data_IF_175146737162
#
_entry.id   IF_175146737162
#
_cell.length_a   1.000
_cell.length_b   1.000
_cell.length_c   1.000
_cell.angle_alpha   90.00
_cell.angle_beta   90.00
_cell.angle_gamma   90.00
#
_symmetry.space_group_name_H-M   'P 1'
#
loop_
_entity.id
_entity.type
_entity.pdbx_description
1 polymer ?
#
# COMPACT_ATOMS: atom_id res chain seq x y z
N UNK A 1 -3.23 -18.57 7.87
CA UNK A 1 -2.79 -18.28 6.83
C UNK A 1 -3.63 -18.54 5.75
N UNK A 2 -3.92 -17.16 4.72
CA UNK A 2 -4.96 -17.93 3.08
C UNK A 2 -4.15 -18.40 2.39
N UNK A 3 -5.21 -18.99 1.88
CA UNK A 3 -4.17 -19.90 0.03
C UNK A 3 -3.57 -18.82 -0.56
N UNK A 4 -2.38 -18.59 -0.63
CA UNK A 4 -1.84 -17.67 -2.00
C UNK A 4 -2.11 -18.24 -3.02
N UNK A 5 -2.88 -18.50 -3.65
CA UNK A 5 -3.55 -19.46 -4.79
C UNK A 5 -4.97 -19.55 -4.66
N UNK A 6 -6.07 -18.40 -5.39
CA UNK A 6 -7.16 -19.06 -5.07
C UNK A 6 -7.86 -18.70 -6.22
N UNK A 7 -9.18 -19.24 -6.85
CA UNK A 7 -9.64 -19.06 -7.59
C UNK A 7 -11.29 -18.23 -7.58
N UNK A 8 -10.73 -16.47 -7.80
CA UNK A 8 -11.86 -15.67 -7.50
C UNK A 8 -12.08 -15.02 -8.96
N UNK A 9 -13.08 -15.08 -9.96
CA UNK A 9 -13.59 -14.61 -11.04
C UNK A 9 -14.26 -13.21 -10.70
N UNK A 10 -13.46 -12.17 -11.57
CA UNK A 10 -13.75 -10.69 -11.20
C UNK A 10 -13.70 -10.22 -9.93
N UNK A 11 -12.09 -10.65 -8.71
CA UNK A 11 -11.94 -10.46 -7.55
C UNK A 11 -12.18 -9.02 -7.47
N UNK A 12 -11.75 -8.08 -8.15
CA UNK A 12 -11.60 -6.43 -8.19
C UNK A 12 -13.88 -6.00 -8.24
N UNK A 13 -14.15 -6.56 -8.41
CA UNK A 13 -15.50 -5.86 -9.01
C UNK A 13 -16.62 -6.95 -7.81
N UNK A 14 -16.82 -5.82 -7.34
CA UNK A 14 -17.97 -6.16 -6.21
C UNK A 14 -19.22 -5.60 -6.60
N UNK A 15 -19.35 -4.97 -7.37
CA UNK A 15 -20.70 -4.21 -7.52
C UNK A 15 -21.58 -4.13 -9.03
N UNK A 16 -20.76 -3.71 -10.32
CA UNK A 16 -20.70 -3.58 -11.04
C UNK A 16 -21.02 -4.94 -12.30
N UNK A 17 -21.65 -4.25 -13.29
CA UNK A 17 -21.32 -5.61 -14.80
C UNK A 17 -19.93 -5.91 -15.38
N UNK A 18 -19.58 -7.14 -15.66
CA UNK A 18 -18.52 -7.12 -15.68
C UNK A 18 -17.39 -6.21 -17.00
N UNK A 19 -18.31 -5.80 -17.83
CA UNK A 19 -17.71 -5.01 -18.86
C UNK A 19 -17.96 -3.57 -18.25
N UNK A 20 -19.02 -3.21 -17.52
CA UNK A 20 -18.95 -1.98 -17.52
C UNK A 20 -17.93 -1.31 -16.17
N UNK A 21 -17.36 -2.24 -15.14
CA UNK A 21 -16.36 -1.96 -14.62
C UNK A 21 -15.16 -1.61 -15.66
N UNK A 22 -15.04 -2.29 -16.43
CA UNK A 22 -13.75 -1.84 -17.52
C UNK A 22 -13.57 -0.99 -17.76
N UNK A 23 -15.41 -0.13 -18.47
CA UNK A 23 -15.20 0.69 -18.65
C UNK A 23 -15.20 1.69 -17.86
N UNK A 24 -15.68 2.02 -16.76
CA UNK A 24 -15.44 2.91 -15.73
C UNK A 24 -13.60 2.58 -15.30
N UNK A 25 -13.34 2.00 -15.28
CA UNK A 25 -11.94 2.10 -14.89
C UNK A 25 -10.79 2.03 -15.92
N UNK A 26 -10.79 1.81 -17.36
CA UNK A 26 -10.28 2.25 -18.32
C UNK A 26 -10.78 3.18 -18.83
N UNK A 27 -11.76 3.24 -19.24
CA UNK A 27 -12.31 4.58 -19.82
C UNK A 27 -12.09 4.35 -21.44
N UNK A 28 -12.23 5.10 -22.27
CA UNK A 28 -12.34 5.26 -23.73
C UNK A 28 -11.09 4.51 -24.31
N UNK A 29 -10.01 4.35 -23.42
CA UNK A 29 -9.24 2.73 -24.08
C UNK A 29 -10.07 1.37 -23.97
N UNK A 30 -10.73 1.02 -22.91
CA UNK A 30 -11.59 -0.08 -23.36
C UNK A 30 -12.13 -0.13 -24.61
N UNK A 31 -12.99 0.99 -24.35
CA UNK A 31 -14.17 1.26 -25.47
C UNK A 31 -13.39 1.11 -27.05
N UNK A 32 -12.50 1.50 -27.50
CA UNK A 32 -11.46 1.74 -28.57
C UNK A 32 -10.57 0.16 -28.90
N UNK A 33 -10.38 -0.73 -28.39
CA UNK A 33 -9.46 -2.10 -27.34
C UNK A 33 -10.31 -2.98 -29.15
N UNK A 34 -11.08 -3.21 -28.98
CA UNK A 34 -11.88 -3.66 -30.23
C UNK A 34 -11.02 -3.37 -31.61
N UNK A 35 -11.49 -2.33 -31.74
CA UNK A 35 -11.23 -1.58 -33.15
C UNK A 35 -10.35 -1.37 -33.34
N UNK A 36 -8.99 -0.99 -32.01
CA UNK A 36 -7.75 -1.02 -32.33
C UNK A 36 -7.54 -2.68 -32.79
N UNK A 37 -7.32 -3.56 -32.05
CA UNK A 37 -7.29 -4.86 -32.23
C UNK A 37 -7.36 -5.36 -33.74
N UNK A 38 -8.49 -4.82 -34.13
CA UNK A 38 -8.81 -5.30 -35.77
C UNK A 38 -8.41 -4.54 -36.83
N UNK A 39 -7.83 -3.26 -36.74
CA UNK A 39 -6.99 -2.33 -37.20
C UNK A 39 -5.21 -2.93 -37.05
N UNK A 40 -4.99 -3.47 -35.85
CA UNK A 40 -3.53 -3.68 -35.74
C UNK A 40 -2.96 -4.78 -36.95
N UNK A 41 -1.50 -4.32 -37.15
CA UNK A 41 -0.75 -5.36 -37.55
C UNK A 41 -0.76 -6.74 -36.75
N UNK A 42 -0.12 -7.75 -37.95
CA UNK A 42 -0.36 -9.09 -37.38
C UNK A 42 0.74 -9.13 -36.18
N UNK A 43 1.77 -8.51 -36.48
CA UNK A 43 3.21 -9.04 -35.29
C UNK A 43 2.15 -8.05 -34.13
N UNK A 44 1.66 -7.07 -34.04
CA UNK A 44 0.95 -5.72 -32.64
C UNK A 44 -0.02 -7.16 -31.95
N UNK A 45 -1.02 -7.86 -33.09
CA UNK A 45 -2.14 -8.71 -32.35
C UNK A 45 -1.29 -9.74 -31.96
N UNK A 46 -0.43 -10.48 -32.32
CA UNK A 46 0.30 -11.53 -31.48
C UNK A 46 1.00 -11.47 -30.21
N UNK A 47 1.40 -9.83 -30.31
CA UNK A 47 1.99 -9.62 -28.94
C UNK A 47 0.82 -9.28 -27.82
N UNK A 48 0.21 -8.26 -28.40
CA UNK A 48 -1.03 -8.04 -27.28
C UNK A 48 -2.17 -9.37 -27.11
N UNK A 49 -2.38 -10.36 -28.10
CA UNK A 49 -3.00 -11.85 -27.25
C UNK A 49 -2.04 -12.75 -26.42
N UNK A 50 -0.68 -12.81 -26.34
CA UNK A 50 -0.10 -13.07 -25.86
C UNK A 50 -0.18 -11.98 -24.34
N UNK A 51 -0.39 -10.97 -24.27
CA UNK A 51 -0.34 -10.00 -22.84
C UNK A 51 -1.84 -10.26 -22.36
N UNK A 52 -3.10 -10.79 -23.01
CA UNK A 52 -4.25 -10.92 -23.25
C UNK A 52 -4.33 -12.24 -22.22
N UNK A 53 -3.66 -12.81 -21.90
CA UNK A 53 -3.36 -14.35 -21.45
C UNK A 53 -3.01 -13.65 -19.98
N UNK A 54 -2.15 -12.63 -19.30
CA UNK A 54 -2.30 -11.88 -18.47
C UNK A 54 -3.29 -11.44 -17.52
N UNK A 55 -4.33 -10.88 -18.65
CA UNK A 55 -5.35 -10.66 -18.03
C UNK A 55 -6.46 -11.54 -17.84
N UNK A 56 -6.56 -12.67 -18.55
CA UNK A 56 -7.47 -13.37 -18.49
C UNK A 56 -6.96 -14.63 -16.92
N UNK A 57 -5.59 -14.34 -16.92
CA UNK A 57 -5.13 -15.22 -15.88
C UNK A 57 -5.54 -14.45 -14.49
N UNK A 58 -5.28 -13.18 -14.50
CA UNK A 58 -5.93 -12.32 -13.47
C UNK A 58 -6.86 -12.00 -12.75
N UNK A 59 -7.64 -12.68 -14.06
CA UNK A 59 -9.05 -12.25 -13.29
C UNK A 59 -9.48 -13.64 -12.98
N UNK A 60 -9.23 -14.80 -13.05
CA UNK A 60 -9.28 -16.16 -12.95
C UNK A 60 -8.76 -16.62 -11.42
N UNK A 61 -7.12 -16.28 -11.28
CA UNK A 61 -6.71 -16.49 -10.26
C UNK A 61 -6.68 -14.99 -9.77
N UNK A 62 -6.13 -15.13 -8.40
CA UNK A 62 -5.49 -14.22 -7.43
C UNK A 62 -4.58 -15.14 -6.78
N UNK A 63 -3.39 -14.51 -6.85
CA UNK A 63 -1.81 -15.00 -6.67
C UNK A 63 -1.84 -14.77 -5.41
N UNK A 64 -1.95 -13.85 -4.61
CA UNK A 64 -2.10 -13.56 -3.35
C UNK A 64 -3.16 -13.40 -2.52
N UNK A 65 -3.13 -13.25 -1.41
CA UNK A 65 -4.16 -12.66 -0.12
C UNK A 65 -4.34 -11.42 -0.34
N UNK A 66 -3.33 -10.37 -0.81
CA UNK A 66 -3.91 -9.35 -1.11
C UNK A 66 -4.91 -8.98 -2.45
N UNK A 67 -5.87 -8.76 -2.60
CA UNK A 67 -6.26 -9.10 -4.08
C UNK A 67 -5.51 -7.43 -4.42
N UNK A 68 -5.28 -6.56 -3.95
CA UNK A 68 -4.75 -5.57 -5.00
C UNK A 68 -3.39 -5.83 -5.60
N UNK A 69 -2.81 -6.93 -5.00
CA UNK A 69 -1.85 -7.45 -5.78
C UNK A 69 -2.02 -7.82 -7.17
N UNK A 70 -3.26 -8.10 -7.26
CA UNK A 70 -3.02 -9.12 -8.53
C UNK A 70 -3.34 -7.77 -9.88
N UNK A 71 -3.73 -6.84 -9.41
CA UNK A 71 -3.36 -4.91 -10.54
C UNK A 71 -2.70 -4.80 -11.11
N UNK A 72 -1.49 -5.28 -10.73
CA UNK A 72 0.27 -5.37 -11.14
C UNK A 72 -0.09 -6.11 -12.59
N UNK A 73 -0.62 -7.63 -12.42
CA UNK A 73 -0.76 -8.14 -13.89
C UNK A 73 -1.61 -6.88 -15.02
N UNK A 74 -2.40 -6.74 -14.35
CA UNK A 74 -3.67 -5.54 -15.35
C UNK A 74 -2.83 -4.28 -15.68
N UNK A 75 -2.24 -3.68 -14.95
CA UNK A 75 -1.11 -2.70 -15.45
C UNK A 75 -0.28 -3.02 -16.54
N UNK A 76 0.13 -4.58 -16.44
CA UNK A 76 1.11 -4.62 -17.62
C UNK A 76 -0.06 -5.00 -18.35
N UNK A 77 -0.64 -5.31 -18.53
CA UNK A 77 -1.89 -5.75 -19.62
C UNK A 77 -2.76 -4.22 -20.66
N UNK A 78 -2.80 -3.68 -19.76
CA UNK A 78 -3.55 -1.81 -19.86
C UNK A 78 -2.36 -1.56 -20.46
N UNK A 79 -0.99 -1.38 -20.23
CA UNK A 79 -0.18 -0.14 -21.02
C UNK A 79 -0.08 -1.07 -22.69
N UNK A 80 -0.02 -2.47 -22.94
CA UNK A 80 0.00 -2.94 -23.94
C UNK A 80 -1.21 -2.51 -24.95
N UNK A 81 -2.79 -2.77 -23.87
CA UNK A 81 -3.88 -1.91 -24.49
C UNK A 81 -3.67 -0.69 -24.99
N UNK A 82 -2.89 0.14 -23.85
CA UNK A 82 -2.55 2.06 -24.82
C UNK A 82 -1.62 1.83 -25.62
N UNK A 83 -0.70 1.01 -26.02
CA UNK A 83 0.00 0.98 -27.08
C UNK A 83 -0.82 0.99 -28.38
N UNK A 84 -1.82 -0.07 -28.64
CA UNK A 84 -2.26 -0.45 -29.14
C UNK A 84 -3.34 0.31 -29.45
N UNK A 85 -4.02 0.80 -28.88
CA UNK A 85 -5.18 2.11 -28.75
C UNK A 85 -4.10 3.76 -29.48
N UNK A 86 -2.62 3.61 -29.12
CA UNK A 86 -2.22 5.00 -29.74
C UNK A 86 -1.96 4.40 -30.78
N UNK A 87 -1.50 3.62 -31.61
CA UNK A 87 -1.16 3.03 -32.73
C UNK A 87 -2.56 3.25 -33.96
N UNK A 88 -3.79 2.85 -33.49
CA UNK A 88 -4.94 3.52 -34.26
C UNK A 88 -4.75 4.81 -34.21
N UNK A 89 -4.91 5.86 -33.45
CA UNK A 89 -5.46 6.74 -33.18
C UNK A 89 -4.46 7.97 -33.77
N UNK A 90 -2.98 7.37 -33.90
CA UNK A 90 -1.93 8.20 -34.51
C UNK A 90 -2.26 8.10 -35.86
N UNK A 91 -3.04 6.63 -36.52
CA UNK A 91 -3.14 6.32 -38.05
C UNK A 91 -4.59 7.09 -38.27
N UNK A 92 -5.22 7.36 -37.52
CA UNK A 92 -6.35 7.84 -38.03
C UNK A 92 -6.75 9.53 -37.86
N UNK A 93 -5.67 10.14 -37.38
CA UNK A 93 -4.99 11.11 -37.11
C UNK A 93 -4.32 11.25 -38.25
N UNK A 94 -2.93 10.60 -38.93
CA UNK A 94 -2.60 10.93 -40.30
C UNK A 94 -3.78 10.87 -41.76
N UNK A 95 -5.01 10.02 -41.00
CA UNK A 95 -5.93 9.82 -42.44
C UNK A 95 -6.82 11.13 -42.75
N UNK A 96 -7.39 11.78 -41.47
CA UNK A 96 -7.51 12.98 -41.73
C UNK A 96 -6.86 14.12 -41.84
N UNK A 97 -5.83 13.86 -42.60
CA UNK A 97 -5.06 15.32 -42.88
C UNK A 97 -6.10 16.31 -43.51
N UNK A 98 -6.67 16.06 -44.35
CA UNK A 98 -7.48 17.04 -44.78
C UNK A 98 -8.52 17.65 -44.22
N UNK A 99 -8.87 17.22 -43.10
CA UNK A 99 -9.99 17.82 -42.71
C UNK A 99 -9.32 18.87 -41.60
N UNK A 100 -10.08 20.08 -42.01
CA UNK A 100 -10.14 21.36 -40.89
C UNK A 100 -10.47 20.61 -39.61
N UNK A 101 -9.74 21.21 -38.77
CA UNK A 101 -9.58 20.56 -37.23
C UNK A 101 -9.29 19.57 -36.57
N UNK A 102 -8.85 18.70 -37.94
CA UNK A 102 -8.19 17.37 -36.99
C UNK A 102 -7.44 17.35 -35.46
N UNK A 103 -6.74 19.06 -35.65
CA UNK A 103 -5.59 19.16 -34.08
C UNK A 103 -7.17 19.39 -33.22
N UNK A 104 -7.78 20.00 -32.82
CA UNK A 104 -8.97 20.64 -32.03
C UNK A 104 -9.52 19.13 -31.72
N UNK A 105 -9.77 18.17 -32.23
CA UNK A 105 -10.32 16.80 -32.43
C UNK A 105 -9.24 15.90 -31.41
N UNK A 106 -8.17 15.68 -32.34
CA UNK A 106 -7.23 14.66 -31.56
C UNK A 106 -7.15 15.59 -29.77
N UNK A 107 -6.80 16.75 -29.67
CA UNK A 107 -6.87 17.38 -28.62
C UNK A 107 -7.70 16.96 -27.48
N UNK A 108 -9.13 16.94 -27.95
CA UNK A 108 -10.66 16.73 -27.11
C UNK A 108 -9.87 15.45 -26.81
N UNK A 109 -9.89 13.97 -27.95
CA UNK A 109 -9.54 13.14 -27.87
C UNK A 109 -8.59 12.34 -26.40
N UNK A 110 -7.47 12.86 -26.61
CA UNK A 110 -6.36 13.39 -26.35
C UNK A 110 -6.73 13.24 -24.35
N UNK A 111 -7.69 14.60 -24.24
CA UNK A 111 -7.74 15.38 -23.05
C UNK A 111 -8.82 14.20 -22.44
N UNK A 112 -9.86 13.76 -23.10
CA UNK A 112 -11.01 12.77 -22.45
C UNK A 112 -10.27 11.32 -21.98
N UNK A 113 -8.93 11.29 -22.81
CA UNK A 113 -8.07 9.39 -22.41
C UNK A 113 -7.35 10.12 -21.14
N UNK A 114 -6.45 11.35 -20.87
CA UNK A 114 -5.87 11.52 -19.68
C UNK A 114 -6.28 12.25 -18.75
N UNK A 115 -7.69 12.80 -18.72
CA UNK A 115 -7.73 14.18 -18.08
C UNK A 115 -8.07 13.39 -16.19
N UNK A 116 -8.41 12.26 -16.04
CA UNK A 116 -8.36 11.82 -14.83
C UNK A 116 -7.37 11.43 -14.14
N UNK A 117 -6.25 11.14 -14.80
CA UNK A 117 -4.88 11.02 -14.82
C UNK A 117 -4.32 12.43 -14.20
N UNK A 118 -4.34 13.12 -15.45
CA UNK A 118 -4.36 14.48 -15.09
C UNK A 118 -4.47 15.16 -13.64
N UNK A 119 -5.74 15.27 -13.38
CA UNK A 119 -6.36 15.30 -12.08
C UNK A 119 -5.70 14.68 -10.90
N UNK A 120 -5.52 13.75 -10.82
CA UNK A 120 -5.28 12.58 -9.81
C UNK A 120 -3.73 13.44 -9.54
N UNK A 121 -2.81 13.54 -10.67
CA UNK A 121 -1.60 14.14 -10.08
C UNK A 121 -1.80 15.13 -9.93
N UNK A 122 -2.41 16.61 -10.13
CA UNK A 122 -2.90 17.57 -9.74
C UNK A 122 -3.07 17.56 -8.23
N UNK A 123 -4.18 16.93 -7.54
CA UNK A 123 -4.58 16.77 -6.26
C UNK A 123 -3.50 16.12 -5.71
N UNK A 124 -2.21 15.23 -6.16
CA UNK A 124 -1.40 14.92 -5.30
C UNK A 124 -0.42 15.42 -5.14
N UNK A 125 -0.23 16.57 -5.93
CA UNK A 125 0.48 17.78 -5.98
C UNK A 125 0.53 18.79 -4.78
N UNK A 126 -0.66 19.08 -4.75
CA UNK A 126 -1.29 20.15 -3.78
C UNK A 126 -1.40 19.10 -2.49
N UNK A 127 -1.56 18.05 -2.18
CA UNK A 127 -1.80 17.09 -1.32
C UNK A 127 -0.76 17.41 -0.37
N UNK A 128 -1.16 17.43 1.17
CA UNK A 128 -0.04 17.52 2.60
C UNK A 128 -0.34 16.50 3.57
N UNK A 129 0.37 15.79 3.80
CA UNK A 129 0.41 14.71 4.54
C UNK A 129 1.44 14.77 5.46
N UNK A 130 1.10 14.30 6.62
CA UNK A 130 2.85 13.89 7.42
C UNK A 130 2.85 12.59 7.71
N UNK A 131 3.32 12.06 7.49
CA UNK A 131 3.91 10.25 8.07
C UNK A 131 4.24 10.49 9.40
N UNK A 132 5.05 11.13 9.50
CA UNK A 132 5.30 11.13 10.58
C UNK A 132 5.58 12.17 11.71
N UNK A 133 5.12 12.70 12.59
CA UNK A 133 4.95 14.23 13.59
C UNK A 133 5.94 14.21 13.89
N UNK A 134 6.57 15.23 13.97
CA UNK A 134 7.92 15.57 14.76
C UNK A 134 8.59 15.27 15.73
N UNK A 135 7.56 15.23 16.60
CA UNK A 135 7.98 14.45 17.42
C UNK A 135 8.49 13.15 17.43
N UNK A 136 7.48 12.46 16.64
CA UNK A 136 8.33 11.10 16.59
C UNK A 136 9.29 10.80 15.89
N UNK A 137 9.41 12.04 15.14
CA UNK A 137 10.44 11.68 14.37
C UNK A 137 12.11 11.96 15.13
N UNK A 138 12.05 13.18 16.16
CA UNK A 138 12.53 13.66 17.41
C UNK A 138 13.08 11.70 18.35
N UNK A 139 12.05 11.36 18.52
CA UNK A 139 12.47 10.11 19.34
C UNK A 139 12.86 8.94 18.32
N UNK A 140 12.55 8.94 17.42
CA UNK A 140 13.05 8.24 16.67
C UNK A 140 15.22 8.44 16.31
N UNK A 141 15.45 9.97 16.57
CA UNK A 141 16.46 9.94 16.48
C UNK A 141 17.32 10.17 17.44
N UNK A 142 16.52 9.98 18.78
CA UNK A 142 17.55 9.69 19.69
C UNK A 142 17.63 8.20 19.75
N UNK A 143 16.82 7.20 19.76
CA UNK A 143 16.77 6.11 19.50
C UNK A 143 17.89 5.68 18.74
N UNK A 144 18.37 6.19 17.54
CA UNK A 144 19.29 6.13 16.84
C UNK A 144 20.59 6.22 17.34
N UNK A 145 20.40 7.40 17.71
CA UNK A 145 21.91 7.84 17.83
C UNK A 145 22.30 7.50 19.71
N UNK A 146 21.26 7.17 20.65
CA UNK A 146 21.33 6.62 21.94
C UNK A 146 21.70 5.33 22.35
N UNK A 147 20.74 4.55 21.64
CA UNK A 147 20.49 3.32 21.79
C UNK A 147 21.08 1.44 21.43
N UNK A 148 21.40 0.97 21.81
CA UNK A 148 22.05 -0.26 21.26
C UNK A 148 21.32 -0.51 20.08
N UNK A 149 21.78 -1.21 18.81
CA UNK A 149 21.73 -1.84 17.46
C UNK A 149 20.61 -2.79 17.50
N UNK A 150 20.90 -3.44 18.73
CA UNK A 150 20.20 -5.03 18.68
C UNK A 150 19.27 -4.98 19.51
N UNK A 151 18.91 -3.89 19.99
CA UNK A 151 17.57 -3.63 21.21
C UNK A 151 16.38 -4.15 20.93
N UNK A 152 15.24 -4.67 21.48
CA UNK A 152 13.71 -4.93 21.55
C UNK A 152 12.98 -3.89 21.78
N UNK A 153 12.01 -3.17 21.04
CA UNK A 153 11.48 -2.23 21.79
C UNK A 153 9.94 -2.45 21.53
N UNK A 154 9.32 -2.76 22.61
CA UNK A 154 7.37 -2.73 22.58
C UNK A 154 7.51 -1.24 22.05
N UNK A 155 6.33 -1.91 20.75
CA UNK A 155 5.48 -0.40 20.22
C UNK A 155 3.99 -1.21 20.04
N UNK A 156 3.34 -0.39 19.67
CA UNK A 156 1.91 -0.36 18.94
C UNK A 156 2.26 -1.38 18.03
N UNK A 157 1.14 -2.12 17.35
CA UNK A 157 1.27 -2.60 16.18
C UNK A 157 0.36 -2.22 15.24
N UNK A 158 0.90 -1.24 14.14
CA UNK A 158 1.08 -0.88 13.01
C UNK A 158 1.63 -0.11 12.26
N UNK A 159 1.15 0.15 10.79
CA UNK A 159 2.06 -0.05 9.79
C UNK A 159 3.35 1.15 9.99
N UNK A 160 2.82 2.63 9.98
CA UNK A 160 3.71 3.73 9.93
C UNK A 160 4.74 3.57 11.25
N UNK A 161 5.42 2.80 11.53
CA UNK A 161 5.75 3.02 13.14
C UNK A 161 6.88 3.32 13.26
N UNK A 162 7.50 4.57 13.78
CA UNK A 162 8.01 5.48 13.43
C UNK A 162 9.79 4.95 14.09
N UNK A 163 9.94 3.94 14.86
CA UNK A 163 10.46 3.25 15.53
C UNK A 163 11.31 2.34 14.51
N UNK A 164 10.43 1.40 14.13
CA UNK A 164 10.72 0.32 13.29
C UNK A 164 11.49 0.97 12.08
N UNK A 165 10.38 2.10 11.06
CA UNK A 165 10.66 2.50 9.47
C UNK A 165 12.08 3.70 9.78
N UNK A 166 12.37 4.34 10.82
CA UNK A 166 13.26 5.32 10.78
C UNK A 166 14.27 5.10 11.90
N UNK A 167 14.82 4.08 12.06
CA UNK A 167 15.50 3.56 13.10
C UNK A 167 16.42 2.09 13.02
N UNK A 168 15.30 1.29 11.92
CA UNK A 168 15.74 -0.07 12.08
C UNK A 168 16.26 -0.93 13.04
N UNK A 169 15.28 -0.59 14.27
CA UNK A 169 15.34 -1.53 15.68
C UNK A 169 14.43 -2.35 15.77
N UNK A 170 14.53 -3.47 16.34
CA UNK A 170 13.63 -4.68 16.33
C UNK A 170 12.41 -3.83 17.36
N UNK A 171 11.37 -4.69 16.59
CA UNK A 171 10.10 -4.49 17.27
C UNK A 171 9.14 -5.80 17.53
N UNK A 172 8.28 -5.65 19.00
CA UNK A 172 8.04 -7.16 19.35
C UNK A 172 7.16 -7.69 18.19
N UNK A 173 6.02 -6.68 17.62
CA UNK A 173 5.18 -7.22 17.11
C UNK A 173 4.85 -5.82 15.64
N UNK A 174 5.57 -6.35 14.09
CA UNK A 174 4.82 -5.28 13.23
C UNK A 174 3.69 -5.37 12.82
N UNK A 175 3.19 -4.55 11.73
CA UNK A 175 1.94 -4.19 10.90
C UNK A 175 1.52 -5.74 10.96
N UNK A 176 0.28 -6.01 11.51
CA UNK A 176 -0.51 -7.52 11.35
C UNK A 176 -0.94 -7.78 10.05
N UNK A 177 -1.73 -6.29 9.62
CA UNK A 177 -1.83 -6.34 8.11
C UNK A 177 -1.07 -7.10 7.26
N UNK A 178 0.24 -6.22 7.35
CA UNK A 178 1.28 -6.95 6.38
C UNK A 178 1.90 -7.80 6.41
N UNK A 179 1.92 -8.46 7.97
CA UNK A 179 2.55 -9.84 8.16
C UNK A 179 1.21 -10.74 8.17
N UNK A 180 0.09 -10.53 8.50
CA UNK A 180 -0.58 -12.02 7.52
C UNK A 180 -0.26 -12.10 6.39
N UNK A 181 -0.79 -11.01 5.41
CA UNK A 181 -0.64 -10.74 3.62
C UNK A 181 0.82 -11.77 3.35
N UNK A 182 1.95 -11.89 4.26
CA UNK A 182 3.28 -12.76 4.08
C UNK A 182 2.85 -13.49 5.17
N UNK A 183 1.75 -14.42 5.02
CA UNK A 183 1.53 -15.90 5.55
C UNK A 183 1.43 -16.15 7.01
N UNK A 184 1.96 -15.28 7.82
CA UNK A 184 2.33 -14.53 9.58
C UNK A 184 1.29 -14.65 10.34
N UNK A 185 0.60 -15.62 11.25
CA UNK A 185 -0.09 -15.65 12.15
C UNK A 185 0.12 -14.64 12.98
N UNK A 186 -0.03 -13.34 13.39
CA UNK A 186 0.45 -11.91 14.75
C UNK A 186 -0.61 -12.33 15.52
N UNK A 187 -1.67 -13.18 15.97
CA UNK A 187 -2.63 -12.67 16.62
C UNK A 187 -2.66 -13.01 18.00
N UNK A 188 -1.66 -14.49 18.46
CA UNK A 188 -1.28 -14.30 20.22
C UNK A 188 -0.59 -13.48 19.89
N UNK A 189 0.28 -12.59 19.04
CA UNK A 189 1.58 -11.91 19.75
C UNK A 189 0.99 -10.28 20.07
N UNK A 190 -0.49 -9.96 18.65
CA UNK A 190 -0.87 -8.34 18.89
C UNK A 190 -1.59 -8.68 20.46
N UNK A 191 -2.01 -10.13 21.07
CA UNK A 191 -2.59 -10.07 22.56
C UNK A 191 -1.69 -9.49 23.41
N UNK A 192 -0.71 -10.33 23.54
CA UNK A 192 0.75 -10.01 24.76
C UNK A 192 1.36 -8.46 24.46
N UNK A 193 1.12 -7.99 23.07
CA UNK A 193 1.88 -6.23 23.05
C UNK A 193 0.42 -5.65 23.56
N UNK A 194 -0.29 -6.15 23.08
CA UNK A 194 -1.60 -5.22 23.99
C UNK A 194 -1.74 -5.52 25.55
N UNK A 195 -1.90 -6.26 26.12
CA UNK A 195 -1.46 -6.84 27.81
C UNK A 195 -0.33 -6.29 28.55
N UNK A 196 1.00 -6.15 26.79
CA UNK A 196 2.11 -5.50 27.99
C UNK A 196 1.59 -3.71 28.00
N UNK A 197 0.91 -3.38 27.15
CA UNK A 197 0.83 -1.39 27.14
C UNK A 197 -0.51 -1.55 28.63
N UNK A 198 -1.45 -2.69 28.24
CA UNK A 198 -2.69 -2.14 29.24
C UNK A 198 -2.35 -2.40 30.72
N UNK A 199 -1.61 -3.90 30.68
CA UNK A 199 -1.32 -4.45 32.17
C UNK A 199 0.32 -4.72 32.10
N UNK A 200 1.18 -3.62 32.19
CA UNK A 200 2.57 -3.74 32.26
C UNK A 200 3.11 -4.49 33.69
N UNK A 201 2.48 -4.22 34.62
CA UNK A 201 2.66 -4.71 36.19
C UNK A 201 2.52 -6.24 36.60
N UNK A 202 1.46 -6.77 35.49
CA UNK A 202 1.28 -8.13 35.68
C UNK A 202 1.76 -9.09 34.05
N UNK A 203 2.74 -8.64 32.89
CA UNK A 203 3.03 -8.69 31.83
C UNK A 203 4.80 -9.15 31.80
N UNK A 204 5.10 -9.48 33.11
CA UNK A 204 6.35 -9.45 33.33
C UNK A 204 6.91 -10.78 32.54
N UNK A 205 6.56 -11.72 32.49
CA UNK A 205 6.60 -13.05 31.65
C UNK A 205 6.73 -12.54 30.23
N UNK A 206 5.59 -11.91 29.86
CA UNK A 206 5.71 -11.24 28.36
C UNK A 206 6.90 -10.52 27.86
N UNK A 207 7.62 -9.36 28.74
CA UNK A 207 8.65 -8.55 29.07
C UNK A 207 9.71 -9.54 28.59
N UNK A 208 10.28 -10.37 29.20
CA UNK A 208 11.10 -11.50 29.32
C UNK A 208 11.33 -12.27 27.78
N UNK A 209 9.89 -13.16 28.06
CA UNK A 209 9.85 -13.54 26.52
C UNK A 209 9.97 -13.21 25.18
N UNK A 210 9.85 -11.92 24.78
CA UNK A 210 10.19 -11.27 23.82
C UNK A 210 11.66 -10.55 24.36
N UNK A 211 12.05 -10.55 24.97
CA UNK A 211 13.30 -9.89 25.41
C UNK A 211 12.94 -8.15 25.20
N UNK A 212 12.31 -7.60 25.61
CA UNK A 212 11.98 -6.26 25.49
C UNK A 212 12.82 -5.42 26.44
N UNK A 213 13.52 -4.50 25.93
CA UNK A 213 14.73 -3.61 26.48
C UNK A 213 13.80 -2.43 26.81
N UNK A 214 13.15 -1.99 25.92
CA UNK A 214 12.70 -0.47 25.57
C UNK A 214 11.14 -0.57 25.17
N UNK A 215 10.45 0.70 25.90
CA UNK A 215 8.67 0.64 25.74
C UNK A 215 8.46 2.61 25.24
N UNK A 216 8.01 2.45 24.12
CA UNK A 216 7.70 3.29 23.83
C UNK A 216 6.55 3.53 23.49
N UNK A 217 6.41 4.95 23.70
CA UNK A 217 4.89 5.29 23.70
C UNK A 217 4.34 6.60 23.27
N UNK A 218 4.43 6.51 21.92
CA UNK A 218 3.67 7.55 20.95
C UNK A 218 2.50 7.69 21.14
N UNK A 219 1.75 8.57 19.19
CA UNK A 219 0.37 8.96 19.68
C UNK A 219 -0.48 7.73 19.27
N UNK A 220 0.28 6.99 18.57
CA UNK A 220 -0.67 5.55 18.05
C UNK A 220 -0.79 4.62 19.44
N UNK A 221 0.50 4.49 20.17
CA UNK A 221 0.26 3.58 21.20
C UNK A 221 -1.14 4.18 22.31
N UNK A 222 -1.15 5.75 22.50
CA UNK A 222 -1.86 6.27 22.98
C UNK A 222 -3.78 6.29 22.82
N UNK A 223 -3.56 6.48 21.62
CA UNK A 223 -4.90 6.02 20.78
C UNK A 223 -5.46 4.60 20.50
N UNK A 224 -4.61 3.45 20.33
CA UNK A 224 -4.78 2.04 20.50
C UNK A 224 -4.78 0.96 21.82
N UNK A 225 -4.63 1.43 22.97
CA UNK A 225 -4.37 1.07 23.91
C UNK A 225 -4.67 1.56 25.29
N UNK A 226 -5.38 1.00 25.92
CA UNK A 226 -5.45 1.93 27.64
C UNK A 226 -4.36 1.60 28.19
N UNK A 227 -3.39 2.78 27.83
CA UNK A 227 -2.23 3.07 28.51
C UNK A 227 -2.64 3.79 29.88
N UNK A 228 -2.50 3.37 31.26
CA UNK A 228 -2.00 3.90 32.32
C UNK A 228 -0.94 4.55 32.40
N UNK A 229 -0.78 5.99 32.59
CA UNK A 229 1.02 6.41 32.66
C UNK A 229 1.66 6.30 34.46
N UNK A 230 0.69 5.81 34.90
CA UNK A 230 1.07 5.47 36.73
C UNK A 230 1.41 4.10 36.74
N UNK A 231 1.04 3.02 35.45
CA UNK A 231 1.66 2.32 35.51
C UNK A 231 3.37 1.74 35.00
N UNK A 232 3.76 3.00 34.32
CA UNK A 232 5.28 3.04 33.98
C UNK A 232 6.00 4.05 34.74
N UNK A 233 5.41 4.56 36.00
CA UNK A 233 5.84 5.68 36.57
C UNK A 233 7.74 4.97 37.85
N UNK A 234 7.32 3.85 37.76
CA UNK A 234 8.93 3.25 38.88
C UNK A 234 9.85 3.10 37.24
N UNK A 235 9.24 2.90 35.83
CA UNK A 235 10.75 3.09 34.94
C UNK A 235 11.47 3.79 34.65
N UNK A 236 12.86 3.55 34.07
CA UNK A 236 13.72 4.88 33.88
C UNK A 236 12.69 5.68 32.82
N UNK A 237 12.43 6.89 32.85
CA UNK A 237 11.77 7.70 31.39
C UNK A 237 13.49 7.88 30.98
N UNK A 238 14.03 7.36 29.82
CA UNK A 238 15.13 7.70 29.36
C UNK A 238 15.12 9.26 27.99
N UNK A 239 13.52 9.07 27.29
CA UNK A 239 13.33 10.16 26.20
C UNK A 239 11.93 10.92 26.92
N UNK A 240 11.54 11.81 26.77
CA UNK A 240 10.34 12.36 26.25
C UNK A 240 10.36 13.92 25.46
N UNK A 241 9.67 14.18 24.74
CA UNK A 241 9.15 15.45 24.45
C UNK A 241 7.75 15.82 23.93
N UNK A 242 6.72 15.41 25.04
CA UNK A 242 5.46 15.55 24.72
C UNK A 242 4.43 14.65 23.93
N UNK A 243 5.54 14.60 22.91
CA UNK A 243 4.46 13.48 21.57
C UNK A 243 4.90 12.14 21.72
N UNK A 244 6.17 11.61 22.22
CA UNK A 244 6.67 10.48 22.59
C UNK A 244 7.48 9.90 24.07
N UNK A 245 7.45 9.24 24.56
CA UNK A 245 7.88 8.68 25.89
C UNK A 245 9.00 7.67 25.50
N UNK A 246 9.67 7.42 25.86
CA UNK A 246 11.28 6.41 26.20
C UNK A 246 10.90 6.26 27.56
N UNK A 247 10.32 4.83 27.98
CA UNK A 247 10.86 4.10 29.11
C UNK A 247 12.05 3.13 29.03
N UNK A 248 13.39 2.57 29.98
CA UNK A 248 13.76 1.63 29.80
C UNK A 248 13.54 0.41 30.69
N UNK A 249 12.82 -0.80 30.05
CA UNK A 249 12.50 -1.99 30.96
C UNK A 249 14.07 -2.34 31.68
N UNK A 250 14.17 -2.50 32.71
CA UNK A 250 15.74 -3.22 33.43
C UNK A 250 14.61 -4.29 34.19
N UNK A 251 15.09 -5.63 33.62
CA UNK A 251 15.00 -6.47 35.12
C UNK A 251 15.47 -6.63 36.09
#
# INVERSE_FOLDING_TARGET
>A
AGSFLTVNLNWANDTDTFLWFYVKNLGLIFILLPVAFIAAKKEDKETWLGVLFLWVLSEIIQFQPNPYDNNKLLFIWFAFCCGLVSSLLVEIYARLSDIKGRRLLAGIVVTAMTLSGVLTLGREAVSQYELFPKGEIEAAEFIDKNLPADCIILTGVHHNNAVAALTGRNIVCGSSAYLYYHGFDTYDREQDVAAMFENPKNSGELFEKYGVDYIYIGINERCNYSISPESFENLEKVFSNGTATLYRYSQ
#
